data_IF_339952880449
#
_entry.id   IF_339952880449
#
_cell.length_a   1.000
_cell.length_b   1.000
_cell.length_c   1.000
_cell.angle_alpha   90.00
_cell.angle_beta   90.00
_cell.angle_gamma   90.00
#
_symmetry.space_group_name_H-M   'P 1'
#
loop_
_entity.id
_entity.type
_entity.pdbx_description
1 polymer ?
#
# COMPACT_ATOMS: atom_id res chain seq x y z
N UNK A 1 -23.74 -8.14 -21.05
CA UNK A 1 -23.59 -6.73 -20.70
C UNK A 1 -22.00 -6.35 -20.58
N UNK A 2 -21.98 -5.40 -21.07
CA UNK A 2 -20.54 -4.57 -20.64
C UNK A 2 -20.45 -4.13 -18.94
N UNK A 3 -21.60 -4.54 -18.65
CA UNK A 3 -21.42 -3.54 -17.12
C UNK A 3 -19.73 -4.75 -16.01
N UNK A 4 -19.92 -6.10 -16.49
CA UNK A 4 -18.58 -6.63 -15.51
C UNK A 4 -17.60 -6.15 -15.86
N UNK A 5 -17.58 -5.76 -17.54
CA UNK A 5 -15.94 -5.11 -17.77
C UNK A 5 -15.91 -3.46 -17.12
N UNK A 6 -16.74 -2.93 -17.01
CA UNK A 6 -16.85 -1.74 -16.69
C UNK A 6 -16.60 -1.78 -15.19
N UNK A 7 -16.90 -2.62 -14.90
CA UNK A 7 -16.52 -2.60 -13.10
C UNK A 7 -15.00 -3.53 -12.97
N UNK A 8 -15.16 -4.20 -13.87
CA UNK A 8 -13.04 -4.37 -13.57
C UNK A 8 -12.53 -3.21 -13.65
N UNK A 9 -12.83 -2.09 -15.07
CA UNK A 9 -12.37 -0.76 -14.85
C UNK A 9 -12.22 -0.39 -13.98
N UNK A 10 -13.35 0.01 -13.74
CA UNK A 10 -13.53 0.57 -12.21
C UNK A 10 -12.73 0.56 -11.01
N UNK A 11 -12.94 -1.01 -10.81
CA UNK A 11 -12.16 -1.61 -9.67
C UNK A 11 -10.80 -1.13 -10.08
N UNK A 12 -10.07 -1.52 -10.94
CA UNK A 12 -8.65 -1.10 -11.32
C UNK A 12 -8.38 0.29 -10.66
N UNK A 13 -9.03 1.52 -11.34
CA UNK A 13 -8.87 2.46 -11.21
C UNK A 13 -8.65 2.66 -9.55
N UNK A 14 -9.80 2.13 -9.00
CA UNK A 14 -10.32 2.42 -7.95
C UNK A 14 -8.89 2.20 -6.72
N UNK A 15 -8.14 0.85 -7.28
CA UNK A 15 -7.20 0.43 -6.18
C UNK A 15 -5.86 0.74 -6.99
N UNK A 16 -5.63 1.43 -7.61
CA UNK A 16 -4.46 2.29 -8.59
C UNK A 16 -4.47 3.48 -7.39
N UNK A 17 -6.14 4.24 -7.26
CA UNK A 17 -6.23 5.63 -6.78
C UNK A 17 -6.17 5.14 -5.05
N UNK A 18 -6.40 3.64 -4.38
CA UNK A 18 -6.11 3.69 -3.06
C UNK A 18 -4.58 3.36 -2.62
N UNK A 19 -3.87 2.90 -3.44
CA UNK A 19 -2.41 2.69 -3.42
C UNK A 19 -1.37 3.69 -3.64
N UNK A 20 -1.84 4.44 -4.52
CA UNK A 20 -1.08 6.29 -4.05
C UNK A 20 -1.71 7.08 -2.94
N UNK A 21 -3.09 6.74 -2.27
CA UNK A 21 -3.26 7.29 -1.23
C UNK A 21 -2.55 6.31 -0.06
N UNK A 22 -2.25 5.29 -0.15
CA UNK A 22 -1.52 4.97 0.81
C UNK A 22 -0.08 5.04 1.06
N UNK A 23 0.32 5.34 0.05
CA UNK A 23 1.93 6.21 0.06
C UNK A 23 1.46 7.35 0.36
N UNK A 24 0.39 8.63 0.09
CA UNK A 24 0.48 9.31 0.48
C UNK A 24 0.11 9.78 2.01
N UNK A 25 -0.32 8.95 2.61
CA UNK A 25 -0.72 8.57 3.84
C UNK A 25 0.61 7.94 4.86
N UNK A 26 1.32 7.43 4.31
CA UNK A 26 2.52 6.97 4.87
C UNK A 26 3.41 8.37 4.69
N UNK A 27 3.90 9.08 3.88
CA UNK A 27 4.29 10.27 3.73
C UNK A 27 3.69 11.95 4.46
N UNK A 28 2.54 11.56 5.00
CA UNK A 28 1.73 12.67 5.50
C UNK A 28 0.98 11.86 7.61
N UNK A 29 1.89 11.21 7.66
CA UNK A 29 1.06 10.34 8.37
C UNK A 29 -0.08 10.07 9.12
N UNK A 30 -0.85 10.14 8.24
CA UNK A 30 -1.82 9.94 7.92
C UNK A 30 -2.59 8.99 8.75
N UNK A 31 -2.97 8.73 9.84
CA UNK A 31 -3.10 7.50 10.59
C UNK A 31 -4.58 7.68 10.21
N UNK A 32 -5.50 8.38 10.20
CA UNK A 32 -6.51 8.10 10.10
C UNK A 32 -6.89 7.46 8.87
N UNK A 33 -6.80 7.68 7.70
CA UNK A 33 -6.49 7.07 6.53
C UNK A 33 -6.48 5.64 6.80
N UNK A 34 -5.33 5.27 7.60
CA UNK A 34 -4.98 4.08 7.49
C UNK A 34 -5.99 3.17 8.65
N UNK A 35 -6.78 3.72 9.59
CA UNK A 35 -7.88 3.31 10.31
C UNK A 35 -8.68 2.89 9.65
N UNK A 36 -9.41 3.49 8.24
CA UNK A 36 -10.16 3.42 7.83
C UNK A 36 -10.28 2.33 6.35
N UNK A 37 -9.27 2.42 6.11
CA UNK A 37 -9.33 1.81 4.92
C UNK A 37 -8.09 0.23 5.33
N UNK A 38 -7.71 0.15 5.88
CA UNK A 38 -7.19 -1.12 6.52
C UNK A 38 -7.93 -2.28 6.91
N UNK A 39 -7.78 -3.22 6.74
CA UNK A 39 -8.72 -4.40 7.60
C UNK A 39 -8.69 -4.56 8.95
N UNK A 40 -9.38 -4.73 10.25
CA UNK A 40 -8.91 -5.09 11.46
C UNK A 40 -7.93 -6.56 11.68
N UNK A 41 -7.58 -7.18 11.13
CA UNK A 41 -6.54 -8.37 11.18
C UNK A 41 -5.64 -8.11 9.92
N UNK A 42 -5.60 -6.88 8.87
CA UNK A 42 -4.61 -6.35 8.60
C UNK A 42 -2.98 -6.65 9.35
N UNK A 43 -2.23 -7.11 8.25
CA UNK A 43 -0.44 -7.71 8.54
C UNK A 43 0.11 -7.48 7.73
N UNK A 44 1.52 -6.62 8.16
CA UNK A 44 2.52 -5.92 7.19
C UNK A 44 3.62 -6.73 7.49
N UNK A 45 4.50 -7.52 6.56
CA UNK A 45 5.56 -7.96 6.38
C UNK A 45 6.67 -6.89 6.12
N UNK A 46 7.75 -5.96 7.10
CA UNK A 46 8.47 -5.02 6.88
C UNK A 46 9.75 -5.83 6.23
N UNK A 47 10.82 -5.10 5.37
CA UNK A 47 11.94 -5.03 4.80
C UNK A 47 13.20 -5.75 5.48
N UNK A 48 12.82 -5.51 7.08
CA UNK A 48 13.76 -6.44 7.96
C UNK A 48 13.11 -7.57 8.20
N UNK A 49 11.79 -7.76 7.82
CA UNK A 49 11.33 -9.20 8.09
C UNK A 49 10.30 -9.37 9.58
N UNK A 50 9.82 -7.83 9.97
CA UNK A 50 9.71 -7.43 11.49
C UNK A 50 7.62 -7.84 10.78
N UNK A 51 7.14 -8.18 11.74
CA UNK A 51 5.41 -8.66 11.77
C UNK A 51 4.89 -8.00 12.12
N UNK A 52 4.13 -6.71 11.76
CA UNK A 52 3.11 -5.45 11.85
C UNK A 52 1.72 -6.02 12.19
N UNK A 53 0.91 -6.43 13.33
CA UNK A 53 -0.48 -6.02 12.82
C UNK A 53 -0.95 -4.66 12.86
N UNK A 54 -2.22 -4.28 13.03
CA UNK A 54 -2.84 -2.73 12.01
C UNK A 54 -2.01 -1.78 13.37
N UNK A 55 -2.52 -2.05 14.61
CA UNK A 55 -2.55 -1.73 15.83
C UNK A 55 -1.21 -0.55 15.97
N UNK A 56 0.03 -2.20 15.89
CA UNK A 56 1.25 -1.85 15.39
C UNK A 56 2.02 -0.60 14.41
N UNK A 57 0.99 -1.06 13.53
CA UNK A 57 1.65 -0.26 11.68
C UNK A 57 0.52 1.09 12.35
N UNK A 58 0.14 1.14 12.61
CA UNK A 58 -0.70 2.42 13.17
C UNK A 58 0.15 3.34 14.54
N UNK A 59 0.85 2.73 14.80
CA UNK A 59 1.38 3.84 15.83
C UNK A 59 3.10 3.96 15.01
N UNK A 60 3.29 3.01 14.30
CA UNK A 60 4.41 3.61 13.71
C UNK A 60 4.46 4.59 12.35
N UNK A 61 2.91 4.40 11.91
CA UNK A 61 2.64 5.18 11.04
C UNK A 61 2.52 6.38 11.52
N UNK A 62 2.42 6.90 12.90
CA UNK A 62 2.21 8.03 13.36
C UNK A 62 3.52 8.64 14.13
N UNK A 63 4.73 7.96 13.64
CA UNK A 63 5.94 8.74 14.14
C UNK A 63 6.57 9.52 12.65
N UNK A 64 6.07 9.22 11.20
CA UNK A 64 6.21 10.09 10.32
C UNK A 64 7.28 9.57 9.29
N UNK A 65 7.21 9.44 8.01
CA UNK A 65 7.98 8.57 7.58
C UNK A 65 10.06 8.77 7.68
N UNK A 66 10.28 8.08 7.20
CA UNK A 66 11.78 7.76 7.49
C UNK A 66 12.21 8.42 6.01
N UNK A 67 11.96 8.89 4.88
CA UNK A 67 12.00 9.26 3.86
C UNK A 67 11.90 10.52 3.38
N UNK A 68 11.95 11.48 2.79
CA UNK A 68 11.60 12.68 2.50
C UNK A 68 11.00 12.89 0.84
N UNK A 69 10.94 11.39 0.58
CA UNK A 69 10.40 11.61 -1.05
C UNK A 69 10.25 10.07 -1.54
N UNK A 70 9.05 9.83 -1.81
CA UNK A 70 8.47 8.26 -2.50
C UNK A 70 7.82 8.25 -3.44
N UNK A 71 8.40 7.86 -4.54
CA UNK A 71 7.14 8.10 -5.77
C UNK A 71 7.20 6.16 -6.23
N UNK A 72 5.93 6.25 -7.14
CA UNK A 72 5.60 4.71 -7.21
C UNK A 72 5.48 4.57 -9.10
N UNK A 73 6.37 3.20 -9.30
CA UNK A 73 6.42 3.12 -10.59
C UNK A 73 5.67 2.13 -10.64
N UNK A 74 5.44 1.40 -12.05
CA UNK A 74 4.90 -0.12 -12.32
C UNK A 74 4.12 -0.44 -11.68
N UNK A 75 3.10 0.02 -11.53
CA UNK A 75 1.75 -0.13 -10.46
C UNK A 75 0.60 -1.03 -11.28
N UNK A 76 1.13 -2.64 -10.52
CA UNK A 76 0.53 -3.76 -11.30
C UNK A 76 -0.70 -3.94 -10.35
N UNK A 77 -1.77 -4.13 -11.16
CA UNK A 77 -3.28 -4.37 -10.12
C UNK A 77 -3.62 -5.70 -11.04
N UNK A 78 -3.87 -6.58 -10.36
CA UNK A 78 -4.78 -7.83 -10.71
C UNK A 78 -5.87 -8.24 -9.82
N UNK A 79 -6.84 -8.51 -10.56
CA UNK A 79 -8.10 -8.51 -9.56
C UNK A 79 -8.88 -10.13 -9.79
N UNK A 80 -8.90 -10.53 -8.73
CA UNK A 80 -9.18 -11.92 -8.94
C UNK A 80 -10.87 -12.10 -7.97
N UNK A 81 -12.04 -11.81 -8.83
CA UNK A 81 -13.61 -11.57 -8.06
C UNK A 81 -13.14 -10.60 -6.61
N UNK A 82 -13.87 -10.84 -5.42
CA UNK A 82 -13.28 -9.84 -4.63
C UNK A 82 -12.28 -9.58 -3.86
N UNK A 83 -10.76 -10.31 -4.69
CA UNK A 83 -9.50 -10.04 -3.85
C UNK A 83 -8.85 -9.34 -5.24
N UNK A 84 -7.65 -8.57 -4.54
CA UNK A 84 -6.75 -8.02 -5.15
C UNK A 84 -5.30 -7.93 -4.95
N UNK A 85 -4.45 -8.02 -5.74
CA UNK A 85 -3.13 -7.89 -5.53
C UNK A 85 -2.80 -6.61 -6.18
N UNK A 86 -2.04 -5.83 -5.65
CA UNK A 86 -1.07 -4.90 -6.41
C UNK A 86 0.14 -4.95 -6.00
N UNK A 87 0.94 -4.88 -6.85
CA UNK A 87 2.45 -4.76 -6.96
C UNK A 87 2.87 -3.39 -7.45
N UNK A 88 4.05 -3.01 -6.95
CA UNK A 88 5.01 -1.64 -7.36
C UNK A 88 5.97 -1.85 -7.08
N UNK A 89 6.83 -0.83 -7.72
CA UNK A 89 7.96 -0.24 -7.40
C UNK A 89 8.02 0.93 -6.93
N UNK A 90 8.18 1.06 -5.23
CA UNK A 90 8.86 2.54 -5.05
C UNK A 90 10.21 2.87 -5.06
N UNK A 91 10.38 3.75 -5.50
CA UNK A 91 11.77 5.23 -5.64
C UNK A 91 11.75 5.91 -4.43
N UNK A 92 12.70 5.99 -3.66
CA UNK A 92 12.86 7.29 -2.10
C UNK A 92 13.85 7.50 -2.23
N UNK A 93 13.84 8.67 -1.32
CA UNK A 93 15.20 9.09 -1.33
C UNK A 93 15.07 9.14 0.75
N UNK A 94 16.13 9.21 0.97
CA UNK A 94 16.28 9.20 2.53
C UNK A 94 16.80 10.46 3.02
N UNK A 95 16.41 10.63 3.88
CA UNK A 95 16.52 11.88 5.15
C UNK A 95 17.89 12.43 4.54
N UNK A 96 19.28 11.77 4.69
CA UNK A 96 20.41 11.63 4.20
C UNK A 96 20.92 12.05 2.50
N UNK A 97 19.76 12.18 1.75
CA UNK A 97 19.68 12.03 0.36
C UNK A 97 20.20 11.16 -0.22
N UNK A 98 20.30 10.00 0.28
CA UNK A 98 20.53 8.35 -0.04
C UNK A 98 19.23 8.29 -0.57
N UNK A 99 19.65 7.11 -2.39
CA UNK A 99 18.29 6.89 -2.91
C UNK A 99 18.24 5.57 -2.54
N UNK A 100 17.00 5.29 -2.88
CA UNK A 100 16.62 3.06 -3.45
C UNK A 100 15.38 2.98 -3.62
N UNK A 101 15.58 1.77 -3.58
CA UNK A 101 14.39 0.90 -4.39
C UNK A 101 13.38 -0.08 -3.17
N UNK A 102 12.60 0.00 -3.25
CA UNK A 102 11.62 -1.28 -2.66
C UNK A 102 10.37 -1.89 -3.75
N UNK A 103 10.52 -2.72 -3.23
CA UNK A 103 9.17 -3.90 -4.09
C UNK A 103 8.40 -4.18 -3.42
N UNK A 104 6.66 -3.89 -3.27
CA UNK A 104 5.64 -4.41 -2.47
C UNK A 104 4.77 -5.09 -3.02
N UNK A 105 3.95 -5.83 -2.49
CA UNK A 105 2.46 -6.61 -2.27
C UNK A 105 1.73 -5.99 -1.90
N UNK A 106 0.56 -6.01 -2.17
CA UNK A 106 -0.53 -5.02 -1.46
C UNK A 106 -1.75 -6.23 -1.97
N UNK A 107 -2.51 -6.90 -0.73
CA UNK A 107 -3.54 -7.43 -1.05
C UNK A 107 -4.59 -7.04 -0.31
N UNK A 108 -5.75 -6.72 -1.47
CA UNK A 108 -7.60 -6.16 -0.98
C UNK A 108 -7.87 -7.24 -1.17
N UNK A 109 -9.44 -6.99 0.00
CA UNK A 109 -10.38 -7.71 -0.51
C UNK A 109 -11.44 -6.89 -0.49
N UNK A 110 -12.31 -6.94 -1.00
CA UNK A 110 -13.93 -6.00 -1.42
C UNK A 110 -14.58 -6.58 -0.26
N UNK A 111 -15.05 -5.41 0.52
CA UNK A 111 -16.00 -5.57 1.42
C UNK A 111 -17.29 -4.91 1.16
N UNK A 112 -18.13 -5.27 1.74
CA UNK A 112 -19.44 -3.86 1.93
C UNK A 112 -19.13 -2.70 1.74
N UNK A 113 -18.02 -2.08 2.29
CA UNK A 113 -17.39 -1.00 2.96
C UNK A 113 -16.09 -0.39 1.84
N UNK A 114 -16.11 -1.21 1.10
CA UNK A 114 -15.27 -0.72 -0.06
C UNK A 114 -13.99 -1.77 -0.12
N UNK A 115 -13.06 -1.75 -0.89
CA UNK A 115 -11.78 -2.18 -0.55
C UNK A 115 -11.38 -2.08 0.70
N UNK A 116 -10.44 -2.64 1.28
CA UNK A 116 -9.71 -2.93 2.08
C UNK A 116 -8.64 -3.74 2.02
N UNK A 117 -6.97 -3.34 2.72
CA UNK A 117 -6.05 -3.58 2.52
C UNK A 117 -5.76 -5.04 3.68
N UNK A 118 -5.53 -6.05 3.30
CA UNK A 118 -5.26 -7.03 4.54
C UNK A 118 -4.28 -7.26 4.06
N UNK A 119 -3.15 -7.01 3.30
CA UNK A 119 -2.04 -7.97 3.62
C UNK A 119 -1.16 -6.25 3.09
N UNK A 120 0.11 -6.38 3.32
CA UNK A 120 1.23 -5.44 2.47
C UNK A 120 2.52 -6.49 3.03
N UNK A 121 3.63 -6.42 1.88
CA UNK A 121 4.84 -6.73 2.13
C UNK A 121 5.74 -5.72 1.35
N UNK A 122 7.24 -5.87 1.93
CA UNK A 122 7.47 -4.53 1.25
C UNK A 122 9.20 -5.14 1.55
N UNK A 123 10.01 -5.15 0.37
CA UNK A 123 11.35 -5.22 0.18
C UNK A 123 11.98 -4.29 -0.24
N UNK A 124 12.88 -3.68 0.46
CA UNK A 124 14.11 -2.88 -0.07
C UNK A 124 15.41 -3.76 -0.89
N UNK A 125 15.09 -3.20 -2.06
CA UNK A 125 15.73 -4.29 -3.30
C UNK A 125 17.19 -3.65 -3.34
N UNK A 126 17.14 -2.36 -3.17
CA UNK A 126 18.54 -1.26 -3.28
C UNK A 126 18.33 -0.22 -3.03
N UNK A 127 19.96 0.05 -2.74
CA UNK A 127 19.79 1.58 -2.10
C UNK A 127 21.36 2.36 -2.52
N UNK A 128 21.32 3.59 -2.21
CA UNK A 128 22.59 4.52 -2.94
C UNK A 128 22.73 5.42 -1.58
#
# INVERSE_FOLDING_TARGET
>A
MSTAIDMDGSDKTILERLNQEYVDAFMNADVEWYRKHLAEDFVVIESDGSVLNKTEFLTNAAKGPDVVDYKLQNVDVRIYGNAALVQATGIWTGQDGSQGMSRYTDVYVQTVAGWKTVSAQITRTSHR
#
